data_IF_985847728729
#
_entry.id   IF_985847728729
#
_cell.length_a   1.000
_cell.length_b   1.000
_cell.length_c   1.000
_cell.angle_alpha   90.00
_cell.angle_beta   90.00
_cell.angle_gamma   90.00
#
_symmetry.space_group_name_H-M   'P 1'
#
loop_
_entity.id
_entity.type
_entity.pdbx_description
1 polymer ?
#
# COMPACT_ATOMS: atom_id res chain seq x y z
N UNK A 1 -5.56 -14.28 -13.02
CA UNK A 1 -6.43 -13.39 -13.41
C UNK A 1 -5.89 -12.38 -14.13
N UNK A 2 -5.78 -11.54 -15.93
CA UNK A 2 -4.88 -10.94 -16.17
C UNK A 2 -5.25 -9.22 -16.03
N UNK A 3 -4.36 -8.19 -15.78
CA UNK A 3 -4.72 -7.01 -15.52
C UNK A 3 -5.52 -6.47 -17.17
N UNK A 4 -6.60 -6.44 -16.84
CA UNK A 4 -8.04 -5.96 -18.00
C UNK A 4 -8.82 -4.75 -17.39
N UNK A 5 -9.50 -4.33 -18.39
CA UNK A 5 -10.58 -3.46 -17.83
C UNK A 5 -11.53 -3.38 -16.87
N UNK A 6 -11.86 -4.71 -16.53
CA UNK A 6 -12.93 -4.88 -15.53
C UNK A 6 -11.84 -5.07 -14.37
N UNK A 7 -10.44 -6.01 -14.16
CA UNK A 7 -9.97 -6.46 -13.39
C UNK A 7 -8.88 -4.97 -12.51
N UNK A 8 -8.54 -4.19 -13.49
CA UNK A 8 -8.02 -2.69 -12.94
C UNK A 8 -7.72 -2.51 -11.71
N UNK A 9 -9.19 -2.15 -11.53
CA UNK A 9 -10.16 -1.71 -9.73
C UNK A 9 -9.45 -2.67 -8.58
N UNK A 10 -9.41 -3.86 -8.73
CA UNK A 10 -10.06 -4.85 -7.92
C UNK A 10 -8.30 -5.30 -7.57
N UNK A 11 -7.50 -5.12 -8.95
CA UNK A 11 -6.20 -5.22 -8.81
C UNK A 11 -5.30 -4.43 -7.85
N UNK A 12 -5.64 -3.07 -8.79
CA UNK A 12 -5.36 -1.82 -7.38
C UNK A 12 -5.67 -2.17 -6.17
N UNK A 13 -6.88 -2.19 -6.13
CA UNK A 13 -7.13 -2.05 -4.17
C UNK A 13 -6.62 -3.10 -3.46
N UNK A 14 -6.29 -4.38 -4.12
CA UNK A 14 -5.65 -5.50 -3.80
C UNK A 14 -4.38 -5.72 -3.51
N UNK A 15 -3.63 -4.96 -4.40
CA UNK A 15 -2.36 -4.02 -4.19
C UNK A 15 -2.23 -3.12 -2.66
N UNK A 16 -3.47 -2.09 -2.66
CA UNK A 16 -2.71 -0.70 -1.41
C UNK A 16 -3.04 -1.94 -0.25
N UNK A 17 -4.38 -3.01 -0.33
CA UNK A 17 -4.40 -3.73 0.59
C UNK A 17 -3.08 -4.80 1.40
N UNK A 18 -2.98 -4.73 0.49
CA UNK A 18 -1.10 -6.11 0.86
C UNK A 18 -0.19 -4.91 1.47
N UNK A 19 0.23 -3.73 0.46
CA UNK A 19 0.81 -3.15 1.01
C UNK A 19 0.59 -2.61 2.54
N UNK A 20 -0.79 -1.79 2.64
CA UNK A 20 -1.17 -1.48 4.37
C UNK A 20 -1.18 -2.64 5.08
N UNK A 21 -1.65 -3.84 4.87
CA UNK A 21 -1.16 -4.92 5.80
C UNK A 21 -0.15 -5.29 6.28
N UNK A 22 1.25 -5.49 5.41
CA UNK A 22 2.54 -5.34 6.03
C UNK A 22 2.64 -4.01 6.37
N UNK A 23 2.55 -3.05 6.32
CA UNK A 23 3.38 -2.04 6.74
C UNK A 23 2.27 -2.04 8.49
N UNK A 24 0.90 -1.97 8.67
CA UNK A 24 0.55 -2.59 9.93
C UNK A 24 1.03 -3.99 10.97
N UNK A 25 1.24 -4.93 9.98
CA UNK A 25 1.88 -5.92 10.60
C UNK A 25 3.43 -5.60 11.23
N UNK A 26 4.41 -4.97 10.67
CA UNK A 26 5.25 -4.51 11.14
C UNK A 26 5.14 -3.17 12.62
N UNK A 27 4.30 -2.45 11.87
CA UNK A 27 3.89 -1.53 13.41
C UNK A 27 3.15 -2.29 14.69
N UNK A 28 2.68 -3.44 14.39
CA UNK A 28 2.30 -4.00 15.70
C UNK A 28 3.37 -4.77 15.76
N UNK A 29 4.47 -5.44 15.06
CA UNK A 29 5.37 -6.01 15.52
C UNK A 29 6.70 -4.99 16.50
N UNK A 30 6.65 -3.68 16.34
CA UNK A 30 7.33 -2.76 17.50
C UNK A 30 6.76 -2.09 18.67
N UNK A 31 5.06 -3.03 18.44
CA UNK A 31 3.98 -2.40 19.96
C UNK A 31 3.46 -1.34 19.57
N UNK A 32 3.68 -0.74 18.11
CA UNK A 32 2.68 0.14 17.54
C UNK A 32 1.24 0.07 17.43
N UNK A 33 0.22 0.44 17.22
CA UNK A 33 -0.95 0.40 16.80
C UNK A 33 -1.46 1.87 16.08
N UNK A 34 -1.83 1.61 14.90
CA UNK A 34 -2.84 2.96 13.72
C UNK A 34 -4.21 2.80 14.00
N UNK A 35 -5.12 3.49 14.42
CA UNK A 35 -6.51 3.64 14.61
C UNK A 35 -7.36 4.57 14.69
N UNK A 36 -8.51 4.76 14.40
CA UNK A 36 -9.14 5.86 14.12
C UNK A 36 -8.90 7.15 13.52
N UNK A 37 -9.10 8.38 13.64
CA UNK A 37 -8.73 9.57 12.74
C UNK A 37 -7.34 9.81 12.52
N UNK A 38 -6.93 10.09 11.99
CA UNK A 38 -5.20 10.02 10.77
C UNK A 38 -4.98 8.84 11.09
N UNK A 39 -5.21 7.49 11.16
CA UNK A 39 -4.61 6.13 11.37
C UNK A 39 -3.89 6.12 10.16
N UNK A 40 -4.57 6.49 8.89
CA UNK A 40 -3.97 6.33 7.40
C UNK A 40 -2.41 7.05 6.92
N UNK A 41 -2.45 8.61 7.76
CA UNK A 41 -1.32 9.47 7.56
C UNK A 41 -0.62 9.15 8.81
N UNK A 42 -1.12 8.42 9.75
CA UNK A 42 0.10 7.91 10.71
C UNK A 42 0.86 6.32 9.74
N UNK A 43 0.02 5.71 9.06
CA UNK A 43 0.72 4.37 8.48
C UNK A 43 1.97 4.81 7.18
N UNK A 44 1.41 6.12 6.19
CA UNK A 44 1.82 6.72 5.59
C UNK A 44 3.53 7.30 5.92
N UNK A 45 3.05 7.91 6.77
CA UNK A 45 4.42 8.49 7.77
C UNK A 45 5.44 7.74 8.00
N UNK A 46 4.95 6.43 8.67
CA UNK A 46 5.83 5.46 9.32
C UNK A 46 6.47 4.85 8.27
N UNK A 47 6.48 4.89 6.79
CA UNK A 47 7.21 4.65 5.98
C UNK A 47 8.81 5.53 5.77
N UNK A 48 8.69 6.11 6.38
CA UNK A 48 9.80 7.63 6.46
C UNK A 48 10.75 6.56 7.52
N UNK A 49 10.13 6.19 9.03
CA UNK A 49 10.91 5.34 9.35
C UNK A 49 11.11 3.80 9.04
N UNK A 50 10.76 3.51 8.40
CA UNK A 50 11.55 2.06 7.35
C UNK A 50 12.27 2.29 6.41
N UNK A 51 12.49 3.65 6.13
CA UNK A 51 13.53 4.51 5.35
C UNK A 51 13.38 4.22 3.76
N UNK A 52 11.62 4.22 3.40
CA UNK A 52 11.33 4.60 2.17
C UNK A 52 11.50 5.90 1.49
N UNK A 53 12.50 5.94 0.27
CA UNK A 53 12.18 7.38 -0.24
C UNK A 53 11.17 8.26 -0.50
N UNK A 54 11.22 9.45 -0.70
CA UNK A 54 9.87 10.36 -0.39
C UNK A 54 9.02 9.93 -2.03
N UNK A 55 9.81 9.79 -2.67
CA UNK A 55 8.38 9.46 -4.05
C UNK A 55 7.56 8.01 -4.13
N UNK A 56 8.09 7.05 -3.24
CA UNK A 56 7.63 6.54 -2.94
C UNK A 56 6.44 6.38 -1.84
N UNK A 57 6.82 7.13 -0.98
CA UNK A 57 5.91 7.57 0.04
C UNK A 57 4.64 8.49 -0.33
N UNK A 58 5.28 9.65 -1.28
CA UNK A 58 4.24 10.12 -2.08
C UNK A 58 3.41 9.14 -3.13
N UNK A 59 4.07 8.29 -3.93
CA UNK A 59 2.93 7.37 -4.59
C UNK A 59 2.43 6.54 -3.74
N UNK A 60 2.40 5.78 -2.67
CA UNK A 60 1.78 5.37 -1.42
C UNK A 60 0.43 6.30 -1.30
N UNK A 61 0.59 7.36 -0.93
CA UNK A 61 -0.73 8.32 -0.32
C UNK A 61 -1.28 8.73 -1.58
N UNK A 62 -0.67 8.80 -3.32
CA UNK A 62 -1.39 9.04 -4.14
C UNK A 62 -2.69 7.55 -4.15
N UNK A 63 -2.02 6.59 -4.41
CA UNK A 63 -2.74 5.46 -3.95
C UNK A 63 -3.43 4.87 -3.74
N UNK A 64 -3.31 5.18 -1.94
CA UNK A 64 -4.59 5.82 -1.00
C UNK A 64 -5.57 6.31 -1.49
N UNK A 65 -5.51 7.77 -2.27
CA UNK A 65 -6.56 8.57 -2.34
C UNK A 65 -7.16 7.73 -3.82
N UNK A 66 -6.75 7.12 -4.66
CA UNK A 66 -7.09 6.60 -6.25
C UNK A 66 -7.93 5.28 -5.34
N UNK A 67 -7.66 4.63 -4.28
CA UNK A 67 -8.27 3.37 -3.94
C UNK A 67 -9.54 3.91 -2.97
N UNK A 68 -9.20 4.76 -2.67
CA UNK A 68 -10.42 5.41 -2.11
C UNK A 68 -11.84 5.70 -3.06
N UNK A 69 -11.02 6.49 -4.16
CA UNK A 69 -11.92 6.82 -5.55
C UNK A 69 -12.56 5.99 -5.95
N UNK A 70 -11.92 4.70 -5.89
CA UNK A 70 -12.69 4.01 -6.56
C UNK A 70 -13.98 2.59 -6.06
N UNK A 71 -13.46 2.79 -4.41
CA UNK A 71 -13.82 2.15 -3.50
C UNK A 71 -15.60 3.01 -2.86
N UNK A 72 -14.95 4.30 -2.90
CA UNK A 72 -16.45 5.04 -2.23
C UNK A 72 -16.98 6.18 -3.62
N UNK A 73 -16.31 6.34 -4.71
CA UNK A 73 -17.03 7.42 -5.58
C UNK A 73 -17.34 6.55 -7.16
N UNK A 74 -17.02 4.68 -7.04
CA UNK A 74 -16.69 4.72 -8.61
C UNK A 74 -15.62 4.20 -9.96
N UNK A 75 -14.67 5.34 -8.99
CA UNK A 75 -13.81 5.65 -10.13
C UNK A 75 -13.22 4.64 -11.19
N UNK A 76 -13.46 4.90 -12.49
CA UNK A 76 -12.59 3.45 -13.10
C UNK A 76 -11.17 3.85 -13.63
N UNK A 77 -9.92 3.60 -13.18
CA UNK A 77 -8.76 3.16 -12.97
C UNK A 77 -8.16 2.46 -14.40
N UNK A 78 -7.20 3.27 -14.98
CA UNK A 78 -6.62 2.63 -16.01
C UNK A 78 -6.23 1.65 -15.87
N UNK A 79 -6.22 0.20 -17.13
CA UNK A 79 -5.29 -0.42 -17.29
C UNK A 79 -3.72 -0.43 -16.71
N UNK A 80 -3.08 0.59 -17.86
CA UNK A 80 -2.13 1.14 -17.35
C UNK A 80 -1.62 1.61 -15.93
N UNK A 81 -2.43 2.46 -15.18
CA UNK A 81 -2.08 2.75 -13.61
C UNK A 81 -1.90 1.22 -12.51
N UNK A 82 -3.04 0.15 -13.46
CA UNK A 82 -3.00 -0.78 -12.37
C UNK A 82 -1.47 -1.70 -12.65
N UNK A 83 -0.97 -1.36 -13.79
CA UNK A 83 0.12 -2.31 -14.06
C UNK A 83 1.68 -1.36 -13.20
N UNK A 84 1.24 -0.27 -13.00
CA UNK A 84 2.25 0.71 -12.16
C UNK A 84 2.19 -0.07 -10.99
N UNK A 85 1.27 0.08 -10.21
CA UNK A 85 1.00 -0.47 -9.12
C UNK A 85 1.36 -1.76 -8.87
N UNK A 86 1.04 -2.87 -9.72
CA UNK A 86 1.61 -3.65 -9.49
C UNK A 86 3.11 -4.05 -9.53
N UNK A 87 4.01 -3.00 -10.59
CA UNK A 87 4.82 -2.92 -10.39
C UNK A 87 5.48 -2.51 -8.89
N UNK A 88 5.32 -1.21 -8.91
CA UNK A 88 5.02 -0.98 -7.42
C UNK A 88 4.78 -1.55 -6.43
N UNK A 89 3.89 -2.77 -6.12
CA UNK A 89 3.66 -3.30 -4.85
C UNK A 89 4.96 -4.75 -4.96
N UNK A 90 5.47 -4.86 -6.43
CA UNK A 90 6.31 -6.27 -7.06
C UNK A 90 7.99 -5.75 -5.93
N UNK A 91 7.93 -4.24 -6.48
CA UNK A 91 9.32 -4.09 -5.65
C UNK A 91 9.28 -3.44 -4.55
N UNK A 92 8.54 -2.76 -3.83
CA UNK A 92 8.76 -3.11 -2.20
C UNK A 92 7.69 -4.11 -1.39
N UNK A 93 7.28 -5.33 -2.34
CA UNK A 93 7.11 -6.19 -1.50
C UNK A 93 8.05 -7.29 -0.54
N UNK A 94 9.23 -6.94 -1.63
CA UNK A 94 10.41 -8.18 -1.03
C UNK A 94 10.99 -7.26 0.20
N UNK A 95 11.10 -5.84 0.31
CA UNK A 95 11.70 -4.92 1.06
C UNK A 95 10.98 -4.96 2.42
N UNK A 96 9.32 -4.82 2.45
CA UNK A 96 8.46 -5.22 3.35
C UNK A 96 8.44 -6.81 4.04
N UNK A 97 8.52 -7.40 3.40
CA UNK A 97 8.77 -9.47 3.72
C UNK A 97 9.82 -9.06 4.78
N UNK A 98 11.08 -8.39 4.48
CA UNK A 98 12.14 -8.66 5.18
C UNK A 98 11.88 -8.21 6.05
N UNK A 99 11.46 -6.99 5.88
CA UNK A 99 11.43 -5.79 7.14
C UNK A 99 10.07 -6.31 8.65
N UNK A 100 9.77 -7.14 7.86
CA UNK A 100 8.49 -8.31 9.15
C UNK A 100 9.13 -9.68 9.91
N UNK A 101 10.12 -10.17 8.33
CA UNK A 101 10.19 -11.69 9.17
C UNK A 101 12.01 -11.15 9.99
N UNK A 102 12.42 -10.35 10.24
CA UNK A 102 13.92 -10.18 10.90
C UNK A 102 14.13 -9.85 12.50
N UNK A 103 12.46 -9.88 12.85
CA UNK A 103 12.42 -10.25 14.28
C UNK A 103 12.41 -11.64 14.71
N UNK A 104 13.58 -12.44 15.35
CA UNK A 104 12.96 -13.20 15.91
C UNK A 104 12.24 -12.56 16.99
N UNK A 105 10.91 -13.37 17.06
CA UNK A 105 10.23 -13.39 18.92
C UNK A 105 10.61 -14.27 19.86
#
# INVERSE_FOLDING_TARGET
>A
MGIEDDTANSIIKDCYDILMELIRARLLVEGYSSSGNFSHEAEISYLKKLGFEENKIRFMNELRFNRNSVIYYGKILSVEYAKKVIDFMKSNYVLLKKVIGDKKI
#
